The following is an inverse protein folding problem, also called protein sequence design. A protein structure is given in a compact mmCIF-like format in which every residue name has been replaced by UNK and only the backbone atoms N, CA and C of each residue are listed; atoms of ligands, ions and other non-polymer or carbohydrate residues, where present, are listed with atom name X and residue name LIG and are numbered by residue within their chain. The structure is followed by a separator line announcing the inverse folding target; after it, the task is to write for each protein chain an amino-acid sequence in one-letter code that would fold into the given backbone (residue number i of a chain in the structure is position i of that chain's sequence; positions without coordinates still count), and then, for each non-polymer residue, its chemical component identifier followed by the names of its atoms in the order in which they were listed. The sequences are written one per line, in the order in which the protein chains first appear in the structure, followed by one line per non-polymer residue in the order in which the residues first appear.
data_IF_898439231803
#
_entry.id   IF_898439231803
#
_cell.length_a   1.000
_cell.length_b   1.000
_cell.length_c   1.000
_cell.angle_alpha   90.00
_cell.angle_beta   90.00
_cell.angle_gamma   90.00
#
_symmetry.space_group_name_H-M   'P 1'
#
loop_
_entity.id
_entity.type
_entity.pdbx_description
1 polymer ?
#
# COMPACT_ATOMS: atom_id res chain seq x y z
N UNK A 1 18.74 41.42 -60.95
CA UNK A 1 17.86 39.96 -60.30
C UNK A 1 18.94 39.72 -59.48
N UNK A 2 19.02 39.64 -57.58
CA UNK A 2 19.28 39.02 -56.95
C UNK A 2 20.70 38.76 -56.90
N UNK A 3 21.53 38.75 -55.88
CA UNK A 3 21.19 38.84 -54.58
C UNK A 3 22.88 38.80 -54.21
N UNK A 4 23.72 40.02 -53.40
CA UNK A 4 23.43 39.99 -51.85
C UNK A 4 23.92 39.03 -50.97
N UNK A 5 25.14 38.50 -50.20
CA UNK A 5 26.00 39.47 -49.56
C UNK A 5 26.51 38.63 -48.32
N UNK A 6 27.53 39.40 -48.30
CA UNK A 6 28.20 39.06 -47.13
C UNK A 6 28.53 37.38 -46.30
N UNK A 7 30.18 37.34 -46.22
CA UNK A 7 30.28 37.20 -44.83
C UNK A 7 29.42 36.24 -43.34
N UNK A 8 30.16 35.00 -43.59
CA UNK A 8 30.86 34.58 -42.18
C UNK A 8 31.46 33.27 -42.02
N UNK A 9 32.64 33.45 -41.77
CA UNK A 9 33.53 32.30 -41.53
C UNK A 9 33.16 32.00 -40.08
N UNK A 10 32.04 30.49 -40.09
CA UNK A 10 31.74 29.56 -39.12
C UNK A 10 32.39 28.94 -38.67
N UNK A 11 33.55 28.82 -38.07
CA UNK A 11 34.53 27.84 -37.28
C UNK A 11 33.82 26.57 -36.75
N UNK A 12 34.27 25.98 -36.86
CA UNK A 12 33.91 24.45 -36.51
C UNK A 12 33.98 24.49 -34.96
N UNK A 13 32.67 24.39 -34.20
CA UNK A 13 32.49 24.82 -32.94
C UNK A 13 33.22 23.76 -32.21
N UNK A 14 34.87 23.58 -31.48
CA UNK A 14 35.29 22.58 -31.03
C UNK A 14 34.55 22.10 -29.73
N UNK A 15 34.64 20.78 -29.88
CA UNK A 15 34.09 19.89 -29.08
C UNK A 15 34.78 20.69 -27.26
N UNK A 16 34.69 21.12 -26.45
CA UNK A 16 35.65 20.73 -24.96
C UNK A 16 35.29 19.80 -24.36
N UNK A 17 36.68 19.14 -24.07
CA UNK A 17 36.13 17.74 -23.32
C UNK A 17 35.69 18.29 -22.14
N UNK A 18 34.51 17.72 -21.65
CA UNK A 18 34.16 17.56 -20.30
C UNK A 18 34.80 17.36 -19.35
N UNK A 19 35.35 18.60 -18.38
CA UNK A 19 36.22 18.35 -17.53
C UNK A 19 35.19 17.06 -16.97
N UNK A 20 35.80 16.29 -16.11
CA UNK A 20 35.46 15.04 -15.41
C UNK A 20 35.51 16.01 -14.04
N UNK A 21 33.91 16.02 -13.95
CA UNK A 21 33.82 15.95 -12.31
C UNK A 21 34.31 15.20 -11.41
N UNK A 22 35.17 15.26 -10.11
CA UNK A 22 35.71 14.36 -9.43
C UNK A 22 34.24 13.67 -8.63
N UNK A 23 34.24 12.14 -9.10
CA UNK A 23 32.85 11.71 -7.90
C UNK A 23 33.32 11.97 -7.25
N UNK A 24 32.90 12.26 -6.22
CA UNK A 24 32.81 12.13 -4.32
C UNK A 24 32.47 10.34 -4.42
N UNK A 25 32.79 9.55 -4.33
CA UNK A 25 32.35 8.43 -3.82
C UNK A 25 31.23 8.35 -3.01
N UNK A 26 30.21 7.72 -2.88
CA UNK A 26 28.97 8.04 -1.84
C UNK A 26 30.23 7.25 -0.91
N UNK A 27 30.16 7.92 0.90
CA UNK A 27 30.72 7.57 1.79
C UNK A 27 29.28 6.47 2.58
N UNK A 28 29.79 4.83 2.10
CA UNK A 28 28.72 4.06 2.27
C UNK A 28 28.83 4.21 4.16
N UNK A 29 28.26 4.91 4.55
CA UNK A 29 27.50 4.87 6.30
C UNK A 29 27.71 3.26 6.22
N UNK A 30 28.29 3.20 7.13
CA UNK A 30 28.56 1.49 7.78
C UNK A 30 27.34 1.15 8.62
N UNK A 31 26.03 0.20 8.12
CA UNK A 31 25.17 0.34 8.99
C UNK A 31 25.66 -0.15 10.13
N UNK A 32 25.19 0.42 11.37
CA UNK A 32 25.44 0.39 12.23
C UNK A 32 24.66 -1.32 12.83
N UNK A 33 25.95 -2.20 13.35
CA UNK A 33 25.47 -3.53 13.50
C UNK A 33 23.87 -3.62 14.01
N UNK A 34 22.91 -3.92 14.31
CA UNK A 34 22.03 -4.35 14.67
C UNK A 34 21.88 -5.79 14.80
N UNK A 35 22.09 -5.60 16.51
CA UNK A 35 22.27 -7.10 16.76
C UNK A 35 21.19 -7.86 15.88
N UNK A 36 21.09 -9.27 15.23
CA UNK A 36 20.40 -9.79 14.99
C UNK A 36 19.26 -10.16 15.93
N UNK A 37 18.56 -9.95 15.69
CA UNK A 37 16.89 -10.03 17.07
C UNK A 37 16.81 -11.69 16.43
N UNK A 38 17.18 -12.35 17.26
CA UNK A 38 17.08 -13.74 17.48
C UNK A 38 15.81 -13.95 17.22
N UNK A 39 14.91 -15.20 16.43
CA UNK A 39 13.78 -15.65 16.50
C UNK A 39 12.70 -15.76 17.64
N UNK A 40 11.79 -14.92 18.25
CA UNK A 40 11.55 -15.43 19.41
C UNK A 40 11.32 -17.11 19.37
N UNK A 41 12.14 -17.37 20.78
CA UNK A 41 11.41 -18.95 21.26
C UNK A 41 10.38 -19.23 20.98
N UNK A 42 9.61 -20.05 20.70
CA UNK A 42 7.72 -20.67 20.92
C UNK A 42 8.12 -20.85 22.28
N UNK A 43 6.65 -20.06 22.39
CA UNK A 43 6.41 -20.40 23.92
C UNK A 43 5.59 -21.43 24.59
N UNK A 44 6.05 -22.10 25.33
CA UNK A 44 5.58 -23.18 25.27
C UNK A 44 4.87 -23.71 26.84
N UNK A 45 4.66 -22.35 27.80
CA UNK A 45 4.06 -22.52 28.55
C UNK A 45 2.06 -22.47 28.01
N UNK A 46 0.82 -23.28 28.28
CA UNK A 46 -0.02 -22.94 27.83
C UNK A 46 -1.12 -21.38 27.82
N UNK A 47 -0.80 -21.20 29.26
CA UNK A 47 -1.10 -20.16 29.84
C UNK A 47 -1.05 -19.06 29.29
N UNK A 48 0.61 -18.45 28.55
CA UNK A 48 0.79 -17.58 27.24
C UNK A 48 0.69 -17.66 26.04
N UNK A 49 0.50 -18.54 26.10
CA UNK A 49 0.07 -19.53 24.39
C UNK A 49 -1.01 -18.47 24.16
N UNK A 50 -0.57 -17.30 22.94
CA UNK A 50 -1.55 -16.84 22.16
C UNK A 50 -1.59 -17.50 20.65
N UNK A 51 -2.76 -17.71 20.32
CA UNK A 51 -3.33 -17.89 18.65
C UNK A 51 -4.26 -17.18 18.06
N UNK A 52 -4.45 -17.13 16.84
CA UNK A 52 -5.51 -16.44 15.61
C UNK A 52 -6.56 -17.62 15.98
N UNK A 53 -7.45 -17.33 16.55
CA UNK A 53 -8.48 -18.17 16.45
C UNK A 53 -9.53 -17.83 15.56
N UNK A 54 -9.49 -16.64 14.80
CA UNK A 54 -10.73 -15.97 13.91
C UNK A 54 -10.03 -14.71 13.05
N UNK A 55 -10.31 -14.44 11.73
CA UNK A 55 -9.59 -13.43 10.79
C UNK A 55 -10.75 -13.22 10.24
N UNK A 56 -11.36 -11.63 10.32
CA UNK A 56 -11.69 -10.94 9.33
C UNK A 56 -10.86 -9.71 8.67
N UNK A 57 -11.91 -9.48 7.29
CA UNK A 57 -11.09 -8.66 6.56
C UNK A 57 -12.12 -7.64 5.16
N UNK A 58 -11.63 -6.53 5.22
CA UNK A 58 -11.57 -5.81 4.01
C UNK A 58 -10.63 -5.28 3.44
N UNK A 59 -10.27 -5.17 1.88
CA UNK A 59 -9.57 -5.10 1.46
C UNK A 59 -9.99 -4.81 0.01
N UNK A 60 -8.99 -4.57 -0.84
CA UNK A 60 -9.07 -4.13 -2.58
C UNK A 60 -9.76 -5.76 -3.18
N UNK A 61 -9.72 -7.09 -2.85
CA UNK A 61 -10.02 -7.94 -3.17
C UNK A 61 -11.62 -8.83 -2.84
N UNK A 62 -12.41 -7.43 -2.11
CA UNK A 62 -13.17 -7.99 -1.11
C UNK A 62 -13.31 -8.19 0.16
N UNK A 63 -14.21 -8.80 1.27
CA UNK A 63 -14.05 -8.72 2.61
C UNK A 63 -14.22 -10.59 2.79
N UNK A 64 -14.12 -11.02 1.69
CA UNK A 64 -14.11 -12.53 1.91
C UNK A 64 -12.50 -12.96 2.32
N UNK A 65 -12.03 -14.04 2.93
CA UNK A 65 -11.07 -14.17 3.77
C UNK A 65 -9.98 -15.20 2.45
N UNK A 66 -11.19 -16.26 1.74
CA UNK A 66 -10.41 -17.22 1.77
C UNK A 66 -10.17 -16.81 -0.39
N UNK A 67 -11.04 -16.00 -1.26
CA UNK A 67 -11.26 -15.33 -1.91
C UNK A 67 -10.09 -14.51 -1.87
N UNK A 68 -9.62 -13.52 -0.84
CA UNK A 68 -8.35 -12.76 -0.94
C UNK A 68 -6.90 -13.43 -0.40
N UNK A 69 -6.96 -14.46 0.41
CA UNK A 69 -6.12 -15.63 -0.21
C UNK A 69 -5.67 -16.31 -1.44
N UNK A 70 -6.77 -16.87 -2.06
CA UNK A 70 -6.79 -17.38 -3.31
C UNK A 70 -5.74 -15.94 -4.18
N UNK A 71 -6.47 -15.09 -3.89
CA UNK A 71 -5.65 -13.63 -4.66
C UNK A 71 -4.33 -13.06 -4.74
N UNK A 72 -4.01 -13.81 -3.51
CA UNK A 72 -2.66 -13.24 -2.59
C UNK A 72 -1.55 -14.64 -3.33
N UNK A 73 -1.77 -15.72 -3.24
CA UNK A 73 -1.06 -16.98 -3.35
C UNK A 73 -1.46 -16.28 -4.84
N UNK A 74 -1.68 -16.31 -6.01
CA UNK A 74 -1.61 -15.89 -7.60
C UNK A 74 -1.16 -15.06 -7.87
N UNK A 75 -0.45 -13.93 -6.90
CA UNK A 75 0.36 -13.02 -6.92
C UNK A 75 -0.70 -11.92 -7.73
N UNK A 76 -2.01 -11.83 -8.00
CA UNK A 76 -2.76 -10.70 -8.40
C UNK A 76 -2.36 -9.30 -7.60
N UNK A 77 -2.20 -8.52 -8.51
CA UNK A 77 -2.44 -6.95 -8.29
C UNK A 77 -3.56 -5.95 -7.85
N UNK A 78 -4.50 -5.64 -6.84
CA UNK A 78 -5.43 -4.88 -6.45
C UNK A 78 -5.31 -3.36 -6.89
N UNK A 79 -3.84 -2.84 -7.02
CA UNK A 79 -3.92 -1.35 -7.62
C UNK A 79 -4.32 -1.46 -9.23
N UNK A 80 -5.04 -0.12 -9.19
CA UNK A 80 -5.90 0.44 -10.08
C UNK A 80 -6.03 1.69 -10.43
N UNK A 81 -6.11 2.64 -11.43
CA UNK A 81 -6.72 3.60 -11.23
C UNK A 81 -7.34 4.58 -10.18
N UNK A 82 -7.18 5.51 -10.02
CA UNK A 82 -8.18 6.39 -8.80
C UNK A 82 -8.96 6.49 -9.48
N UNK A 83 -10.17 6.63 -9.07
CA UNK A 83 -11.70 6.93 -9.88
C UNK A 83 -12.56 7.70 -8.79
N UNK A 84 -12.59 7.27 -7.16
CA UNK A 84 -13.24 8.06 -6.52
C UNK A 84 -13.19 9.67 -6.31
N UNK A 85 -12.00 10.13 -7.36
CA UNK A 85 -12.01 11.82 -7.26
C UNK A 85 -10.87 11.90 -8.04
N UNK A 86 -10.51 13.31 -8.85
CA UNK A 86 -10.57 13.39 -9.70
C UNK A 86 -8.82 13.49 -9.47
N UNK A 87 -8.25 12.63 -9.44
CA UNK A 87 -6.05 12.48 -9.53
C UNK A 87 -5.89 13.10 -10.06
N UNK A 88 -6.02 13.91 -11.29
CA UNK A 88 -5.49 14.49 -12.35
C UNK A 88 -4.78 15.45 -12.14
N UNK A 89 -4.56 16.22 -11.04
CA UNK A 89 -3.50 16.85 -10.84
C UNK A 89 -2.21 16.81 -9.52
N UNK A 90 -2.65 14.94 -9.52
CA UNK A 90 -1.66 14.80 -8.54
C UNK A 90 -0.80 14.04 -9.55
N UNK A 91 0.66 14.05 -8.76
CA UNK A 91 1.14 13.13 -9.34
C UNK A 91 1.42 12.03 -9.62
N UNK A 92 0.52 11.09 -8.17
CA UNK A 92 0.55 9.68 -8.37
C UNK A 92 -1.05 9.66 -8.67
N UNK A 93 -1.47 9.01 -9.37
CA UNK A 93 -2.68 8.99 -10.13
C UNK A 93 -3.60 7.36 -9.85
N UNK A 94 -2.51 6.13 -9.54
CA UNK A 94 -3.12 4.88 -9.06
C UNK A 94 -3.51 4.63 -7.67
N UNK A 95 -3.44 3.28 -7.06
CA UNK A 95 -4.33 3.07 -5.72
C UNK A 95 -4.91 1.98 -5.70
N UNK A 96 -4.84 1.49 -4.18
CA UNK A 96 -5.50 -0.38 -4.13
C UNK A 96 -6.87 0.44 -3.37
N UNK A 97 -8.00 1.10 -4.46
CA UNK A 97 -9.54 1.00 -3.93
C UNK A 97 -10.23 0.18 -3.78
N UNK A 98 -10.89 0.13 -2.40
CA UNK A 98 -12.00 -0.54 -2.20
C UNK A 98 -13.56 -0.41 -2.83
N UNK A 99 -13.83 -1.58 -3.39
CA UNK A 99 -14.73 -1.47 -4.52
C UNK A 99 -16.16 -2.13 -4.06
N UNK A 100 -17.43 -1.97 -4.14
CA UNK A 100 -18.64 -2.12 -4.07
C UNK A 100 -18.71 -3.22 -2.54
N UNK A 101 -17.52 -2.14 -0.95
CA UNK A 101 -18.39 -2.16 0.07
C UNK A 101 -19.63 -2.24 0.47
N UNK A 102 -20.09 -2.88 1.38
CA UNK A 102 -21.43 -2.91 2.35
C UNK A 102 -20.95 -3.27 3.87
N UNK A 103 -21.55 -2.73 4.44
CA UNK A 103 -22.07 -2.45 5.69
C UNK A 103 -23.32 -3.41 6.32
N UNK A 104 -24.32 -3.77 5.69
CA UNK A 104 -25.29 -4.23 5.53
C UNK A 104 -24.89 -5.30 6.46
N UNK A 105 -26.12 -5.55 7.58
CA UNK A 105 -25.98 -6.44 8.90
C UNK A 105 -25.22 -6.12 9.38
N UNK A 106 -24.16 -5.38 9.57
CA UNK A 106 -22.86 -5.30 10.10
C UNK A 106 -22.96 -3.84 10.98
N UNK A 107 -23.34 -2.87 10.45
CA UNK A 107 -23.33 -1.30 10.84
C UNK A 107 -24.81 -0.89 10.71
N UNK A 108 -25.58 -0.38 11.74
CA UNK A 108 -26.69 0.10 11.50
C UNK A 108 -26.88 1.69 10.56
N UNK A 109 -28.14 1.75 9.99
CA UNK A 109 -28.24 2.48 8.86
C UNK A 109 -27.90 4.35 9.31
N UNK A 110 -27.98 4.23 10.34
CA UNK A 110 -27.88 5.69 11.48
C UNK A 110 -26.63 6.04 11.36
N UNK A 111 -25.69 4.87 12.26
CA UNK A 111 -24.47 5.08 12.45
C UNK A 111 -23.45 4.86 10.79
N UNK A 112 -24.04 3.82 9.68
CA UNK A 112 -23.29 3.38 8.82
C UNK A 112 -23.06 5.33 7.94
N UNK A 113 -23.96 6.27 8.06
CA UNK A 113 -24.22 7.24 7.04
C UNK A 113 -22.99 8.31 8.38
N UNK A 114 -23.10 8.64 9.65
CA UNK A 114 -22.12 9.13 10.45
C UNK A 114 -20.40 8.87 10.13
N UNK A 115 -20.47 7.64 9.85
CA UNK A 115 -18.60 6.92 10.31
C UNK A 115 -17.92 7.43 8.87
N UNK A 116 -16.80 7.66 8.84
CA UNK A 116 -15.76 7.49 7.57
C UNK A 116 -15.63 6.16 7.37
N UNK A 117 -14.92 5.78 5.94
CA UNK A 117 -15.14 4.43 5.33
C UNK A 117 -13.73 3.56 6.38
N UNK A 118 -12.86 4.10 6.57
CA UNK A 118 -11.90 4.07 7.30
C UNK A 118 -12.55 3.03 8.46
N UNK A 119 -13.41 3.81 9.46
CA UNK A 119 -14.14 2.83 10.66
C UNK A 119 -14.73 2.13 10.28
N UNK A 120 -16.08 2.03 9.21
CA UNK A 120 -16.80 1.41 8.30
C UNK A 120 -16.08 -0.69 8.77
N UNK A 121 -15.31 0.01 7.66
CA UNK A 121 -14.04 -1.31 7.27
C UNK A 121 -13.38 -1.61 8.67
N UNK A 122 -13.12 -1.10 9.43
CA UNK A 122 -12.34 -2.00 10.57
C UNK A 122 -13.92 -2.40 11.25
N UNK A 123 -15.14 -1.74 11.70
CA UNK A 123 -15.96 -2.46 12.47
C UNK A 123 -16.75 -3.56 11.67
N UNK A 124 -16.67 -3.82 10.50
CA UNK A 124 -16.97 -5.35 9.11
C UNK A 124 -15.70 -6.08 9.71
N UNK A 125 -14.61 -5.44 9.33
CA UNK A 125 -13.85 -6.61 9.39
C UNK A 125 -13.73 -7.27 11.26
N UNK A 126 -13.37 -6.47 11.99
CA UNK A 126 -13.61 -6.79 13.27
C UNK A 126 -14.65 -8.17 13.74
N UNK A 127 -16.04 -7.85 13.43
CA UNK A 127 -17.39 -8.29 13.20
C UNK A 127 -16.90 -9.70 12.64
N UNK A 128 -16.62 -9.98 11.34
CA UNK A 128 -16.13 -11.15 10.71
C UNK A 128 -15.36 -11.82 11.19
N UNK A 129 -14.18 -11.46 12.04
CA UNK A 129 -12.87 -11.85 12.92
C UNK A 129 -13.73 -12.19 14.40
N UNK A 130 -14.78 -11.73 14.85
CA UNK A 130 -15.36 -12.71 15.64
C UNK A 130 -16.54 -13.71 15.50
N UNK A 131 -16.96 -13.62 14.70
CA UNK A 131 -18.01 -14.47 13.47
C UNK A 131 -17.32 -15.74 13.49
N UNK A 132 -15.89 -15.79 12.89
CA UNK A 132 -14.82 -16.91 12.18
C UNK A 132 -14.65 -17.38 13.77
N UNK A 133 -14.28 -16.90 14.60
CA UNK A 133 -13.64 -17.24 15.84
C UNK A 133 -14.56 -18.10 16.39
N UNK A 134 -16.04 -17.80 16.13
CA UNK A 134 -17.17 -18.45 16.79
C UNK A 134 -17.78 -17.28 18.28
N UNK A 135 -17.25 -16.31 18.13
CA UNK A 135 -17.33 -14.98 19.42
C UNK A 135 -18.35 -14.38 19.42
N UNK A 136 -19.10 -14.24 18.68
CA UNK A 136 -20.37 -13.25 18.62
C UNK A 136 -21.06 -12.97 19.66
N UNK A 137 -22.15 -11.95 20.14
CA UNK A 137 -22.44 -12.01 20.74
C UNK A 137 -22.66 -12.04 22.37
N UNK A 138 -23.61 -12.46 23.26
CA UNK A 138 -23.20 -12.82 24.75
C UNK A 138 -22.50 -13.47 24.89
N UNK A 139 -21.08 -13.99 24.34
CA UNK A 139 -20.24 -14.62 24.71
C UNK A 139 -18.80 -13.82 24.72
N UNK A 140 -19.26 -12.31 24.80
CA UNK A 140 -18.19 -11.21 25.00
C UNK A 140 -18.99 -10.59 26.30
N UNK A 141 -18.75 -11.91 27.33
CA UNK A 141 -19.26 -10.85 29.04
C UNK A 141 -18.29 -9.99 29.69
#
# INVERSE_FOLDING_TARGET
MQALQSSSLLRPSQLTPAAKRPMKRPSFVAASSSRPVSAPKRETDPKKRVVITGTGLVSVFGNDVDAYYDRLLSGESGITTIDRFDASKFPTRFGGQIRGFSAEGYIDGKNDRRLDDCLRYCIVAGKKALEDADLGGDRLG
#
